data_IF_356958248029
#
_entry.id   IF_356958248029
#
_cell.length_a   1.000
_cell.length_b   1.000
_cell.length_c   1.000
_cell.angle_alpha   90.00
_cell.angle_beta   90.00
_cell.angle_gamma   90.00
#
_symmetry.space_group_name_H-M   'P 1'
#
loop_
_entity.id
_entity.type
_entity.pdbx_description
1 polymer ?
#
# COMPACT_ATOMS: atom_id res chain seq x y z
N UNK A 1 -14.94 -0.95 -6.28
CA UNK A 1 -13.55 0.10 -6.23
C UNK A 1 -14.20 1.31 -6.72
N UNK A 2 -14.33 2.36 -6.21
CA UNK A 2 -15.46 3.48 -6.61
C UNK A 2 -14.06 3.75 -8.14
N UNK A 3 -14.45 3.93 -9.37
CA UNK A 3 -14.12 4.62 -10.30
C UNK A 3 -13.55 6.09 -10.32
N UNK A 4 -14.61 6.96 -9.52
CA UNK A 4 -14.14 8.33 -9.37
C UNK A 4 -13.22 8.77 -7.51
N UNK A 5 -12.68 9.34 -7.83
CA UNK A 5 -11.57 9.73 -6.50
C UNK A 5 -11.92 11.36 -6.06
N UNK A 6 -12.45 11.58 -5.23
CA UNK A 6 -12.61 13.01 -4.48
C UNK A 6 -11.36 13.47 -3.41
N UNK A 7 -10.86 14.51 -4.25
CA UNK A 7 -9.34 14.78 -3.49
C UNK A 7 -9.23 16.06 -3.58
N UNK A 8 -8.85 16.93 -1.81
CA UNK A 8 -8.73 18.24 -2.08
C UNK A 8 -7.44 18.38 -2.90
N UNK A 9 -7.92 20.08 -3.70
CA UNK A 9 -7.33 20.54 -4.58
C UNK A 9 -5.35 20.90 -3.87
N UNK A 10 -5.03 21.58 -4.18
CA UNK A 10 -3.34 21.87 -3.86
C UNK A 10 -3.54 23.33 -2.85
N UNK A 11 -3.67 23.55 -2.15
CA UNK A 11 -4.38 25.01 -1.58
C UNK A 11 -3.27 25.04 -0.47
N UNK A 12 -3.07 26.26 0.76
CA UNK A 12 -2.15 26.18 1.94
C UNK A 12 -1.40 25.86 1.78
N UNK A 13 -0.58 25.59 2.81
CA UNK A 13 0.64 25.19 2.85
C UNK A 13 1.05 24.43 1.79
N UNK A 14 0.51 23.37 1.13
CA UNK A 14 0.96 22.37 0.26
C UNK A 14 1.66 22.94 -0.88
N UNK A 15 0.48 24.24 -1.36
CA UNK A 15 1.20 25.54 -2.44
C UNK A 15 2.79 26.38 -2.41
N UNK A 16 3.02 25.68 -3.17
CA UNK A 16 4.51 26.46 -3.47
C UNK A 16 4.60 28.03 -3.47
N UNK A 17 4.91 28.43 -3.45
CA UNK A 17 5.14 30.09 -3.15
C UNK A 17 6.79 30.20 -4.40
N UNK A 18 6.93 31.39 -5.34
CA UNK A 18 8.07 31.69 -5.21
C UNK A 18 8.37 32.98 -4.26
N UNK A 19 9.43 33.28 -4.66
CA UNK A 19 10.36 34.74 -4.04
C UNK A 19 9.52 35.90 -3.67
N UNK A 20 8.60 36.20 -4.82
CA UNK A 20 7.56 37.82 -5.00
C UNK A 20 6.43 36.61 -3.70
N UNK A 21 5.99 35.49 -3.31
CA UNK A 21 5.04 34.97 -2.80
C UNK A 21 3.91 34.61 -3.49
N UNK A 22 3.82 34.90 -4.95
CA UNK A 22 3.20 34.31 -6.09
C UNK A 22 3.26 32.68 -6.30
N UNK A 23 2.41 32.08 -7.01
CA UNK A 23 1.95 30.63 -7.07
C UNK A 23 3.55 29.88 -7.74
N UNK A 24 4.50 29.28 -7.67
CA UNK A 24 5.42 29.15 -8.24
C UNK A 24 5.57 27.87 -9.25
N UNK A 25 3.84 27.72 -9.21
CA UNK A 25 3.62 26.58 -10.40
C UNK A 25 2.07 26.83 -10.82
N UNK A 26 1.40 26.98 -11.77
CA UNK A 26 -0.55 27.24 -12.02
C UNK A 26 -1.07 26.04 -11.71
N UNK A 27 -0.16 24.79 -12.06
CA UNK A 27 -0.57 23.70 -12.39
C UNK A 27 -0.61 22.90 -10.72
N UNK A 28 0.05 23.00 -10.29
CA UNK A 28 0.68 22.37 -9.01
C UNK A 28 -0.31 20.99 -8.76
N UNK A 29 0.09 19.89 -8.59
CA UNK A 29 -1.05 19.10 -8.33
C UNK A 29 -0.95 18.47 -6.76
N UNK A 30 -1.77 18.26 -6.20
CA UNK A 30 -1.97 17.90 -4.61
C UNK A 30 -1.09 16.81 -4.31
N UNK A 31 -0.17 16.66 -3.43
CA UNK A 31 0.55 15.45 -2.62
C UNK A 31 -0.11 13.87 -2.84
N UNK A 32 -1.88 14.16 -1.92
CA UNK A 32 -2.66 13.16 -1.91
C UNK A 32 -2.96 12.41 -3.06
N UNK A 33 -3.09 13.05 -4.10
CA UNK A 33 -3.17 12.76 -5.60
C UNK A 33 -2.39 11.35 -6.18
N UNK A 34 -0.97 11.97 -5.83
CA UNK A 34 0.35 11.47 -6.45
C UNK A 34 0.48 9.95 -5.09
N UNK A 35 0.71 10.54 -4.05
CA UNK A 35 0.72 9.52 -2.63
C UNK A 35 -0.45 8.83 -3.14
N UNK A 36 -1.60 8.67 -3.75
CA UNK A 36 -2.76 7.37 -3.51
C UNK A 36 -2.30 6.84 -5.43
N UNK A 37 -1.89 7.43 -6.62
CA UNK A 37 -1.12 6.13 -7.50
C UNK A 37 -0.10 5.68 -7.87
N UNK A 38 0.80 6.54 -6.57
CA UNK A 38 2.27 6.04 -6.38
C UNK A 38 2.11 4.29 -5.57
N UNK A 39 1.85 4.61 -4.52
CA UNK A 39 1.20 3.50 -4.00
C UNK A 39 0.63 2.67 -4.37
N UNK A 40 -0.72 2.95 -5.07
CA UNK A 40 -1.98 1.81 -5.66
C UNK A 40 -0.42 1.20 -6.94
N UNK A 41 0.49 1.90 -7.33
CA UNK A 41 0.80 1.49 -8.76
C UNK A 41 2.49 0.71 -8.59
N UNK A 42 3.28 0.83 -7.53
CA UNK A 42 4.30 0.59 -7.17
C UNK A 42 4.74 -0.07 -5.94
N UNK A 43 5.64 -0.66 -5.62
CA UNK A 43 6.67 -0.84 -4.56
C UNK A 43 7.35 0.04 -4.02
N UNK A 44 7.91 -0.08 -3.12
CA UNK A 44 9.05 0.72 -2.46
C UNK A 44 10.55 0.30 -2.99
N UNK A 45 10.88 1.22 -3.47
CA UNK A 45 12.45 0.59 -4.31
C UNK A 45 12.04 0.87 -5.63
N UNK A 46 10.76 0.70 -6.45
CA UNK A 46 10.90 1.02 -7.68
C UNK A 46 11.00 2.29 -8.24
N UNK A 47 11.27 2.77 -9.36
CA UNK A 47 11.27 3.90 -10.16
C UNK A 47 10.37 4.54 -10.50
N UNK A 48 9.39 5.78 -10.40
CA UNK A 48 9.04 6.62 -10.72
C UNK A 48 9.28 7.69 -12.05
N UNK A 49 8.64 7.16 -13.13
CA UNK A 49 9.35 8.19 -13.91
C UNK A 49 8.09 9.37 -14.23
N UNK A 50 8.53 10.82 -14.31
CA UNK A 50 7.30 11.57 -14.82
C UNK A 50 8.09 12.55 -15.68
N UNK A 51 7.33 12.95 -16.82
CA UNK A 51 8.33 13.17 -18.05
C UNK A 51 7.85 14.57 -18.20
N UNK A 52 6.62 15.67 -16.94
CA UNK A 52 6.44 16.53 -16.78
C UNK A 52 6.27 17.52 -15.33
N UNK A 53 7.20 17.24 -14.79
CA UNK A 53 8.23 17.13 -13.69
C UNK A 53 7.62 18.42 -12.87
N UNK A 54 7.72 19.73 -13.69
CA UNK A 54 6.85 20.65 -12.89
C UNK A 54 7.88 21.26 -11.51
N UNK A 55 7.02 21.70 -10.28
CA UNK A 55 8.03 21.49 -9.05
C UNK A 55 8.30 20.47 -8.25
N UNK A 56 8.13 19.27 -9.33
CA UNK A 56 8.49 17.62 -8.61
C UNK A 56 7.34 16.83 -7.61
N UNK A 57 5.85 17.70 -7.65
CA UNK A 57 5.34 16.91 -6.78
C UNK A 57 5.58 15.62 -6.85
N UNK A 58 5.80 14.87 -7.72
CA UNK A 58 5.86 13.12 -8.32
C UNK A 58 7.31 13.02 -7.10
N UNK A 59 8.31 13.67 -7.61
CA UNK A 59 9.71 13.16 -6.67
C UNK A 59 9.62 13.26 -5.31
N UNK A 60 8.83 13.91 -4.97
CA UNK A 60 8.56 14.76 -3.25
C UNK A 60 8.08 13.46 -2.66
N UNK A 61 6.97 13.22 -3.49
CA UNK A 61 5.98 12.12 -3.17
C UNK A 61 6.42 10.44 -2.95
N UNK A 62 7.23 10.17 -3.99
CA UNK A 62 8.45 9.22 -4.63
C UNK A 62 9.28 8.59 -3.77
N UNK A 63 10.19 9.66 -3.33
CA UNK A 63 10.86 9.66 -2.04
C UNK A 63 10.24 9.61 -0.41
N UNK A 64 9.39 10.48 -0.11
CA UNK A 64 8.66 10.01 0.70
C UNK A 64 7.86 8.32 0.95
N UNK A 65 7.62 8.08 0.30
CA UNK A 65 7.12 6.53 -0.26
C UNK A 65 8.28 5.57 -0.17
N UNK A 66 10.19 5.86 0.17
CA UNK A 66 10.93 5.37 -0.16
C UNK A 66 10.96 4.70 -2.20
N UNK A 67 10.48 5.02 -2.54
CA UNK A 67 10.85 5.03 -4.25
C UNK A 67 11.89 5.91 -4.49
N UNK A 68 12.46 5.14 -5.65
CA UNK A 68 13.16 6.16 -7.04
C UNK A 68 13.03 6.90 -7.39
N UNK A 69 12.90 8.12 -8.18
CA UNK A 69 12.58 9.07 -9.09
C UNK A 69 13.32 9.21 -10.18
N UNK A 70 12.68 9.71 -11.58
CA UNK A 70 13.27 10.44 -12.70
C UNK A 70 12.53 11.51 -13.19
N UNK A 71 12.66 12.82 -12.93
CA UNK A 71 11.99 13.46 -13.44
C UNK A 71 12.49 14.35 -14.85
N UNK A 72 11.50 14.72 -15.79
CA UNK A 72 11.80 15.48 -16.86
C UNK A 72 11.37 17.22 -16.52
N UNK A 73 11.61 18.04 -16.95
CA UNK A 73 11.47 19.11 -16.60
C UNK A 73 12.15 20.38 -17.82
N UNK A 74 11.74 21.35 -18.66
CA UNK A 74 12.46 22.00 -19.34
C UNK A 74 12.92 23.61 -18.55
N UNK A 75 12.08 23.81 -17.87
CA UNK A 75 12.20 25.37 -17.09
C UNK A 75 13.19 25.10 -16.04
N UNK A 76 14.07 25.69 -15.58
CA UNK A 76 14.97 25.53 -15.09
C UNK A 76 14.45 26.25 -13.19
N UNK A 77 13.47 27.33 -13.84
CA UNK A 77 12.87 27.43 -12.36
C UNK A 77 12.17 26.78 -11.54
N UNK A 78 11.21 25.86 -12.27
CA UNK A 78 10.75 24.74 -11.75
C UNK A 78 11.73 23.77 -11.27
N UNK A 79 12.82 23.70 -11.87
CA UNK A 79 14.31 22.45 -11.55
C UNK A 79 14.27 22.88 -10.33
N UNK A 80 14.89 24.45 -10.26
CA UNK A 80 15.65 24.72 -8.95
C UNK A 80 14.28 24.43 -7.51
N UNK A 81 13.43 24.57 -7.97
CA UNK A 81 12.20 24.49 -7.09
C UNK A 81 12.17 23.24 -6.67
N UNK A 82 12.04 22.01 -7.67
CA UNK A 82 11.45 20.33 -7.33
C UNK A 82 12.84 20.25 -6.55
N UNK A 83 14.01 20.51 -6.84
CA UNK A 83 15.11 20.26 -6.05
C UNK A 83 15.43 20.54 -4.70
N UNK A 84 15.14 21.66 -4.81
CA UNK A 84 14.71 22.03 -2.71
C UNK A 84 13.71 21.24 -2.39
N UNK A 85 12.61 21.33 -2.65
CA UNK A 85 11.76 20.78 -2.00
C UNK A 85 11.99 19.57 -2.09
N UNK A 86 12.12 18.37 -2.86
CA UNK A 86 13.04 16.90 -2.70
C UNK A 86 13.51 17.13 -1.76
N UNK A 87 14.80 17.88 -1.25
CA UNK A 87 15.82 17.74 -0.34
C UNK A 87 15.51 18.10 0.56
N UNK A 88 14.19 18.81 0.95
CA UNK A 88 13.73 18.99 2.28
C UNK A 88 12.35 17.64 2.88
N UNK A 89 11.97 16.68 1.88
CA UNK A 89 11.40 15.31 2.24
C UNK A 89 12.33 14.34 2.69
N UNK A 90 11.50 13.79 4.12
CA UNK A 90 12.07 12.99 4.62
C UNK A 90 11.37 11.66 4.23
N UNK A 91 12.39 10.87 4.27
CA UNK A 91 11.35 9.31 3.67
C UNK A 91 10.85 8.60 5.07
N UNK A 92 9.79 8.06 4.81
CA UNK A 92 9.29 7.20 6.16
C UNK A 92 10.16 6.30 6.30
N UNK A 93 9.90 5.82 7.50
CA UNK A 93 10.82 4.70 8.26
C UNK A 93 10.38 3.82 7.46
N UNK A 94 11.50 2.60 7.57
CA UNK A 94 11.56 1.04 6.66
C UNK A 94 10.31 0.25 7.23
N UNK A 95 9.74 0.39 9.15
CA UNK A 95 8.27 -0.08 9.25
C UNK A 95 7.42 0.08 8.59
N UNK A 96 7.15 1.65 8.10
CA UNK A 96 6.08 2.53 7.18
C UNK A 96 6.02 2.35 6.39
N UNK A 97 7.17 1.50 5.41
CA UNK A 97 6.95 1.45 4.05
C UNK A 97 6.88 -0.09 3.83
N UNK A 98 6.77 -0.79 5.09
CA UNK A 98 6.23 -2.20 4.42
C UNK A 98 4.95 -2.90 3.78
N UNK A 99 5.02 -3.63 2.91
CA UNK A 99 3.86 -3.84 1.95
C UNK A 99 3.38 -4.81 2.92
N UNK A 100 2.08 -4.48 3.11
CA UNK A 100 1.47 -5.75 3.80
C UNK A 100 1.30 -7.22 2.88
N UNK A 101 1.57 -8.12 2.66
CA UNK A 101 1.57 -9.40 1.62
C UNK A 101 -0.11 -9.40 1.88
N UNK A 102 -0.65 -9.92 0.56
CA UNK A 102 -1.99 -9.96 0.68
C UNK A 102 -1.84 -11.96 0.79
N UNK A 103 -3.18 -11.78 1.82
CA UNK A 103 -3.25 -13.18 2.66
C UNK A 103 -3.62 -14.07 1.63
N UNK A 104 -3.43 -14.44 0.44
CA UNK A 104 -3.84 -15.12 -0.49
C UNK A 104 -2.31 -15.41 -1.58
N UNK A 105 -1.15 -14.51 -0.72
CA UNK A 105 -0.02 -14.81 -1.18
C UNK A 105 0.75 -15.44 -0.38
N UNK A 106 0.20 -15.79 0.66
CA UNK A 106 1.00 -16.40 1.59
C UNK A 106 0.72 -18.32 1.75
N UNK A 107 1.42 -19.06 1.72
CA UNK A 107 1.70 -20.39 1.57
C UNK A 107 0.43 -20.82 2.47
N UNK A 108 -0.22 -21.32 1.82
CA UNK A 108 -1.12 -21.96 2.31
C UNK A 108 -1.24 -23.19 3.02
N UNK A 109 -1.45 -23.53 4.23
CA UNK A 109 -1.10 -24.70 5.25
C UNK A 109 -2.27 -24.99 5.31
N UNK A 110 -2.09 -26.84 4.43
CA UNK A 110 -3.48 -27.82 4.68
C UNK A 110 -3.59 -28.27 6.25
N UNK A 111 -4.77 -27.89 6.09
CA UNK A 111 -5.47 -28.19 7.29
C UNK A 111 -5.07 -29.59 7.97
N UNK A 112 -4.95 -30.84 7.52
CA UNK A 112 -4.27 -32.14 7.59
C UNK A 112 -3.17 -31.81 8.33
N UNK A 113 -2.18 -30.74 8.09
CA UNK A 113 -0.79 -30.62 8.89
C UNK A 113 -1.22 -29.66 10.34
N UNK A 114 -2.00 -29.42 10.42
CA UNK A 114 -2.33 -29.09 12.09
C UNK A 114 -2.66 -30.07 13.01
N UNK A 115 -3.01 -31.20 12.26
CA UNK A 115 -3.46 -32.46 12.62
C UNK A 115 -1.75 -33.60 13.23
N UNK A 116 -1.21 -33.46 11.81
CA UNK A 116 0.11 -33.98 11.86
C UNK A 116 1.61 -33.36 13.06
N UNK A 117 1.16 -32.27 13.05
CA UNK A 117 1.83 -31.34 14.04
C UNK A 117 0.81 -31.06 15.64
N UNK A 118 0.19 -32.38 15.65
CA UNK A 118 -0.34 -31.94 16.61
C UNK A 118 -0.86 -30.50 17.74
N UNK A 119 -1.22 -29.54 16.39
CA UNK A 119 -1.56 -28.12 17.11
C UNK A 119 -3.02 -28.80 17.17
N UNK A 120 -3.75 -29.79 16.75
CA UNK A 120 -5.25 -30.12 16.79
C UNK A 120 -5.17 -31.43 16.85
N UNK A 121 -6.16 -32.22 17.54
CA UNK A 121 -6.18 -33.68 18.28
C UNK A 121 -7.64 -34.12 17.14
N UNK A 122 -7.27 -35.63 17.21
CA UNK A 122 -8.50 -36.04 16.33
C UNK A 122 -9.87 -36.11 17.70
N UNK A 123 -10.85 -35.63 17.23
CA UNK A 123 -12.01 -35.97 18.04
C UNK A 123 -12.26 -34.83 18.70
N UNK A 124 -11.43 -33.79 18.30
CA UNK A 124 -11.79 -32.07 19.34
C UNK A 124 -12.85 -31.49 18.54
N UNK A 125 -13.22 -30.68 18.71
CA UNK A 125 -14.40 -30.02 18.51
C UNK A 125 -14.00 -28.26 18.16
N UNK A 126 -14.23 -27.54 16.88
CA UNK A 126 -14.07 -26.39 16.41
C UNK A 126 -15.34 -25.56 16.26
N UNK A 127 -14.77 -24.27 16.45
CA UNK A 127 -16.03 -23.66 17.43
C UNK A 127 -16.01 -22.05 16.12
N UNK A 128 -17.12 -22.19 15.35
CA UNK A 128 -17.11 -20.65 14.30
C UNK A 128 -17.17 -19.73 15.61
N UNK A 129 -16.35 -17.85 14.96
CA UNK A 129 -16.29 -17.21 16.37
C UNK A 129 -17.74 -16.83 17.10
N UNK A 130 -18.85 -17.19 16.35
CA UNK A 130 -20.32 -16.94 16.60
C UNK A 130 -20.93 -17.88 17.44
N UNK A 131 -20.47 -18.84 17.33
CA UNK A 131 -20.32 -20.42 17.72
C UNK A 131 -21.80 -20.26 17.26
N UNK A 132 -22.07 -20.35 16.00
CA UNK A 132 -23.09 -21.07 15.33
C UNK A 132 -22.75 -22.13 14.12
N UNK A 133 -21.55 -22.43 13.92
CA UNK A 133 -21.18 -23.89 14.05
C UNK A 133 -20.06 -24.45 14.58
N UNK A 134 -20.26 -25.91 14.60
CA UNK A 134 -19.75 -26.53 14.91
C UNK A 134 -18.86 -27.56 14.50
N UNK A 135 -17.70 -28.09 14.18
CA UNK A 135 -17.05 -28.86 13.20
C UNK A 135 -15.90 -30.41 14.06
N UNK A 136 -15.65 -31.42 14.29
CA UNK A 136 -15.36 -32.19 14.77
C UNK A 136 -14.19 -32.42 14.16
N UNK A 137 -12.50 -32.59 14.86
CA UNK A 137 -11.73 -32.99 14.06
C UNK A 137 -11.33 -34.32 13.74
N UNK A 138 -11.39 -34.93 12.15
CA UNK A 138 -10.69 -36.52 12.29
C UNK A 138 -9.33 -36.49 11.85
N UNK A 139 -8.73 -37.70 12.46
CA UNK A 139 -7.36 -38.70 12.31
C UNK A 139 -6.64 -37.79 10.75
N UNK A 140 -8.04 -38.09 9.57
CA UNK A 140 -7.38 -37.74 8.47
C UNK A 140 -7.40 -36.65 8.29
N UNK A 141 -7.47 -35.49 9.15
CA UNK A 141 -6.95 -34.34 8.90
C UNK A 141 -8.58 -33.63 7.75
N UNK A 142 -9.48 -34.03 8.52
CA UNK A 142 -10.93 -33.29 7.27
C UNK A 142 -11.65 -33.23 8.74
N UNK A 143 -12.86 -32.47 8.24
CA UNK A 143 -13.89 -32.11 9.47
C UNK A 143 -15.40 -32.84 9.48
N UNK A 144 -15.81 -33.15 10.28
CA UNK A 144 -17.40 -33.41 10.07
C UNK A 144 -18.34 -32.23 10.80
N UNK A 145 -18.84 -31.57 10.20
CA UNK A 145 -19.89 -30.59 10.99
C UNK A 145 -21.00 -31.24 10.70
N UNK A 146 -22.22 -30.77 11.66
CA UNK A 146 -23.35 -31.50 11.89
C UNK A 146 -24.12 -31.59 10.13
N UNK A 147 -23.92 -30.73 9.02
CA UNK A 147 -24.43 -31.19 7.68
C UNK A 147 -23.51 -31.43 6.36
N UNK A 148 -22.42 -30.95 6.96
CA UNK A 148 -21.27 -31.06 6.08
C UNK A 148 -20.52 -32.22 6.17
N UNK A 149 -19.71 -33.14 5.26
CA UNK A 149 -18.16 -33.47 5.30
C UNK A 149 -17.59 -33.14 4.16
N UNK A 150 -16.59 -32.59 4.78
CA UNK A 150 -15.93 -32.00 3.71
C UNK A 150 -14.19 -31.59 4.29
N UNK A 151 -13.09 -31.16 2.95
CA UNK A 151 -11.66 -30.89 3.52
C UNK A 151 -11.87 -29.16 3.59
N UNK A 152 -10.63 -28.73 4.42
CA UNK A 152 -11.14 -26.95 4.62
C UNK A 152 -9.40 -27.04 3.39
N UNK A 153 -9.60 -26.03 2.50
CA UNK A 153 -8.75 -25.75 1.86
C UNK A 153 -8.13 -24.36 1.93
#
# INVERSE_FOLDING_TARGET
MRSDWVLPICTGHERLKDEAGDKAHPTQKPKSLLHRIIVGSTNPGDVVLDPFFGTGTTGAVAKMLGREYIGIEREEAYRKVAKQRIKSVRKFDREALRVSTSKRAEPRVPFGQLVERGMLRPGENLYSMNNRHKAKVRADGTLIGDDVKGSIH
#
